data_IF_135844215042
#
_entry.id   IF_135844215042
#
_cell.length_a   1.000
_cell.length_b   1.000
_cell.length_c   1.000
_cell.angle_alpha   90.00
_cell.angle_beta   90.00
_cell.angle_gamma   90.00
#
_symmetry.space_group_name_H-M   'P 1'
#
loop_
_entity.id
_entity.type
_entity.pdbx_description
1 polymer ?
#
# COMPACT_ATOMS: atom_id res chain seq x y z
N UNK A 1 -4.29 10.14 2.74
CA UNK A 1 -3.97 9.13 3.48
C UNK A 1 -3.73 8.20 2.48
N UNK A 2 -2.21 7.69 3.55
CA UNK A 2 -1.62 6.42 2.43
C UNK A 2 -1.79 4.74 3.13
N UNK A 3 -2.01 4.37 2.70
CA UNK A 3 -1.76 2.98 2.95
C UNK A 3 -0.87 1.97 2.64
N UNK A 4 -0.63 0.60 3.10
CA UNK A 4 0.77 -0.43 2.57
C UNK A 4 -0.17 -1.71 1.92
N UNK A 5 -0.01 -1.79 1.58
CA UNK A 5 -0.65 -3.70 0.97
C UNK A 5 0.46 -4.62 0.27
N UNK A 6 -0.03 -5.56 0.57
CA UNK A 6 0.72 -6.68 0.10
C UNK A 6 0.46 -7.89 -1.01
N UNK A 7 1.17 -8.22 -2.11
CA UNK A 7 0.16 -9.50 -2.64
C UNK A 7 1.20 -10.68 -2.17
N UNK A 8 -0.05 -11.59 -1.64
CA UNK A 8 0.42 -13.22 -1.20
C UNK A 8 0.66 -13.39 -2.90
N UNK A 9 1.52 -15.07 -2.32
CA UNK A 9 2.06 -16.18 -3.56
C UNK A 9 0.48 -16.42 -4.56
N UNK A 10 -0.83 -15.97 -3.91
CA UNK A 10 -2.12 -16.49 -5.00
C UNK A 10 -2.15 -15.04 -5.22
N UNK A 11 -1.86 -13.60 -5.67
CA UNK A 11 -2.15 -12.46 -6.03
C UNK A 11 -2.89 -11.54 -5.34
N UNK A 12 -2.93 -12.15 -4.10
CA UNK A 12 -3.88 -11.31 -3.26
C UNK A 12 -3.25 -10.26 -2.34
N UNK A 13 -4.28 -9.03 -2.70
CA UNK A 13 -3.84 -7.46 -1.94
C UNK A 13 -4.26 -7.47 -0.68
N UNK A 14 -3.69 -7.60 0.48
CA UNK A 14 -3.98 -7.42 2.05
C UNK A 14 -3.29 -6.26 2.29
N UNK A 15 -4.25 -5.42 2.95
CA UNK A 15 -3.62 -4.76 4.07
C UNK A 15 -2.61 -4.72 5.07
N UNK A 16 -1.61 -4.17 5.10
CA UNK A 16 -0.50 -4.02 6.56
C UNK A 16 -1.55 -3.63 7.51
N UNK A 17 -1.27 -4.87 8.25
CA UNK A 17 -2.14 -4.11 9.74
C UNK A 17 -0.76 -3.76 10.89
N UNK A 18 -0.64 -2.80 11.61
CA UNK A 18 0.14 -2.75 12.87
C UNK A 18 0.23 -3.89 13.99
N UNK A 19 0.98 -3.71 14.77
CA UNK A 19 1.04 -4.58 15.71
C UNK A 19 -0.16 -4.31 16.72
N UNK A 20 -0.83 -3.39 16.85
CA UNK A 20 -2.53 -3.47 17.06
C UNK A 20 -3.25 -3.85 16.21
N UNK A 21 -3.42 -4.78 15.32
CA UNK A 21 -4.28 -5.23 14.55
C UNK A 21 -5.37 -4.50 13.44
N UNK A 22 -5.14 -2.60 13.69
CA UNK A 22 -5.20 -2.33 12.74
C UNK A 22 -4.48 -1.76 11.73
N UNK A 23 -5.29 -1.26 10.38
CA UNK A 23 -4.60 -0.86 8.88
C UNK A 23 -3.80 0.21 9.22
N UNK A 24 -2.47 0.23 8.74
CA UNK A 24 -1.50 0.83 8.84
C UNK A 24 -1.38 1.71 7.90
N UNK A 25 -2.05 2.97 8.48
CA UNK A 25 -1.92 4.23 7.69
C UNK A 25 -1.24 5.62 8.34
N UNK A 26 -1.14 6.43 6.99
CA UNK A 26 0.37 7.24 6.67
C UNK A 26 -0.34 8.46 6.57
N UNK A 27 -0.10 9.71 6.87
CA UNK A 27 -0.12 11.12 6.36
C UNK A 27 0.28 11.44 4.61
N UNK A 28 2.27 10.99 4.54
CA UNK A 28 3.07 11.11 3.85
C UNK A 28 2.91 9.76 2.81
N UNK A 29 3.01 9.77 1.75
CA UNK A 29 3.46 8.77 0.60
C UNK A 29 4.20 8.44 1.18
N UNK A 30 5.84 9.17 1.45
CA UNK A 30 6.97 9.02 1.84
C UNK A 30 7.55 7.78 2.63
N UNK A 31 6.47 8.75 3.92
CA UNK A 31 6.29 8.27 5.50
C UNK A 31 6.16 6.54 5.20
N UNK A 32 4.86 6.30 3.95
CA UNK A 32 4.27 5.02 3.93
C UNK A 32 5.16 3.87 3.65
N UNK A 33 6.16 4.83 2.16
CA UNK A 33 7.36 4.15 1.60
C UNK A 33 8.51 4.05 2.15
N UNK A 34 9.04 4.43 3.64
CA UNK A 34 10.02 4.09 4.49
C UNK A 34 9.26 2.97 5.00
N UNK A 35 8.35 3.29 5.76
CA UNK A 35 8.01 1.85 6.21
C UNK A 35 8.02 0.88 5.90
N UNK A 36 7.27 0.83 4.42
CA UNK A 36 7.20 -0.42 3.36
C UNK A 36 8.60 -1.27 3.42
N UNK A 37 9.36 -0.31 3.38
CA UNK A 37 11.20 -0.83 3.00
C UNK A 37 11.57 -1.51 4.48
N UNK A 38 10.95 -0.69 5.48
CA UNK A 38 11.85 -1.15 6.90
C UNK A 38 10.99 -2.59 7.35
N UNK A 39 9.34 -2.37 6.62
CA UNK A 39 8.57 -3.94 6.82
C UNK A 39 8.91 -5.11 6.43
N UNK A 40 9.08 -4.81 5.23
CA UNK A 40 9.89 -5.47 3.99
C UNK A 40 10.80 -5.04 2.85
N UNK A 41 11.78 -5.44 3.18
CA UNK A 41 13.16 -5.05 3.01
C UNK A 41 13.58 -6.12 1.53
N UNK A 42 13.44 -6.79 1.87
CA UNK A 42 13.01 -7.73 0.97
C UNK A 42 11.95 -7.87 -0.39
N UNK A 43 11.35 -7.42 0.11
CA UNK A 43 10.40 -7.56 -0.77
C UNK A 43 10.21 -6.91 -1.93
N UNK A 44 10.65 -5.49 -1.23
CA UNK A 44 10.70 -4.23 -1.74
C UNK A 44 11.55 -3.71 -2.73
N UNK A 45 13.49 -4.66 -2.49
CA UNK A 45 14.56 -5.00 -3.20
C UNK A 45 14.20 -5.92 -4.67
N UNK A 46 13.70 -7.25 -4.32
CA UNK A 46 12.97 -8.06 -5.38
C UNK A 46 12.36 -7.34 -6.30
N UNK A 47 11.46 -6.26 -6.45
CA UNK A 47 10.81 -5.08 -6.71
C UNK A 47 11.83 -4.74 -7.96
N UNK A 48 13.20 -4.25 -7.20
CA UNK A 48 14.50 -3.83 -8.29
C UNK A 48 14.79 -4.64 -8.83
N UNK A 49 14.59 -6.42 -8.92
CA UNK A 49 15.03 -7.24 -9.75
C UNK A 49 14.26 -7.65 -11.10
N UNK A 50 12.99 -7.85 -11.28
CA UNK A 50 12.19 -8.25 -12.46
C UNK A 50 11.03 -8.94 -11.76
N UNK A 51 11.22 -9.33 -10.45
CA UNK A 51 10.14 -10.20 -9.61
C UNK A 51 8.76 -8.98 -9.40
N UNK A 52 7.85 -9.73 -9.65
CA UNK A 52 6.41 -8.94 -9.77
C UNK A 52 6.20 -7.92 -8.44
N UNK A 53 5.48 -6.37 -8.84
CA UNK A 53 4.96 -5.73 -7.54
C UNK A 53 4.58 -6.36 -6.65
N UNK A 54 5.26 -6.93 -5.70
CA UNK A 54 4.41 -7.66 -4.36
C UNK A 54 4.17 -6.92 -3.27
N UNK A 55 4.37 -5.59 -3.25
CA UNK A 55 4.63 -4.40 -2.36
C UNK A 55 3.75 -3.31 -2.98
N UNK A 56 2.65 -2.45 -2.41
CA UNK A 56 2.56 -1.07 -2.66
C UNK A 56 2.20 -0.60 -1.60
N UNK A 57 2.08 1.47 -1.80
CA UNK A 57 1.67 2.20 -1.66
C UNK A 57 0.31 2.71 -2.23
N UNK A 58 -0.69 3.15 -1.01
CA UNK A 58 -2.02 3.30 -1.66
C UNK A 58 -2.57 4.52 -1.25
N UNK A 59 -2.86 5.32 -1.92
CA UNK A 59 -3.58 6.17 -1.51
C UNK A 59 -5.05 5.83 -0.94
N UNK A 60 -5.15 6.23 0.46
CA UNK A 60 -6.50 6.40 1.23
C UNK A 60 -7.20 7.83 1.26
N UNK A 61 -8.51 7.62 0.50
CA UNK A 61 -9.47 8.99 0.66
C UNK A 61 -9.96 8.61 1.97
N UNK A 62 -9.78 9.73 2.81
CA UNK A 62 -10.43 10.10 4.29
C UNK A 62 -12.04 10.57 4.23
N UNK A 63 -12.99 9.84 3.65
CA UNK A 63 -14.07 10.07 3.61
C UNK A 63 -14.64 9.82 2.54
N UNK A 64 -15.83 8.87 2.97
CA UNK A 64 -17.34 8.66 2.16
C UNK A 64 -17.43 9.85 1.12
N UNK A 65 -17.18 11.33 1.72
CA UNK A 65 -17.30 12.33 1.03
C UNK A 65 -16.85 12.91 -0.42
N UNK A 66 -15.45 12.30 -0.42
CA UNK A 66 -14.46 12.61 -1.01
C UNK A 66 -14.84 11.58 -2.69
N UNK A 67 -15.81 10.86 -2.73
CA UNK A 67 -16.26 10.35 -3.78
C UNK A 67 -17.03 11.56 -4.62
N UNK A 68 -16.70 12.17 -4.92
CA UNK A 68 -17.36 13.16 -6.29
C UNK A 68 -16.47 12.86 -7.54
N UNK A 69 -17.59 12.16 -8.37
CA UNK A 69 -17.59 12.36 -9.75
C UNK A 69 -16.42 11.11 -10.28
N UNK A 70 -17.54 9.75 -10.55
CA UNK A 70 -16.99 9.14 -11.17
C UNK A 70 -16.16 9.14 -12.69
N UNK A 71 -14.70 9.55 -12.76
CA UNK A 71 -14.34 9.56 -14.11
C UNK A 71 -14.51 7.52 -14.58
N UNK A 72 -15.11 7.48 -15.18
CA UNK A 72 -14.95 6.01 -16.47
C UNK A 72 -13.78 6.55 -17.30
N UNK A 73 -12.90 5.45 -17.52
CA UNK A 73 -11.61 5.03 -17.96
C UNK A 73 -11.91 5.69 -19.53
N UNK A 74 -11.23 6.88 -20.42
CA UNK A 74 -11.50 7.48 -21.63
C UNK A 74 -10.57 7.19 -22.20
#
# INVERSE_FOLDING_TARGET
>A
MFKIEIEDDRGVWSDVCGADGKVLTFEKEDAARAKLSELYPVMVQMEKYGGGKRTRVVRVFRTDEEWNEGTPPG
#
